data_IF_026292733193
#
_entry.id   IF_026292733193
#
_cell.length_a   1.000
_cell.length_b   1.000
_cell.length_c   1.000
_cell.angle_alpha   90.00
_cell.angle_beta   90.00
_cell.angle_gamma   90.00
#
_symmetry.space_group_name_H-M   'P 1'
#
loop_
_entity.id
_entity.type
_entity.pdbx_description
1 polymer ?
#
# COMPACT_ATOMS: atom_id res chain seq x y z
N UNK A 1 -16.12 2.51 -19.29
CA UNK A 1 -15.07 2.43 -18.10
C UNK A 1 -15.18 0.86 -17.69
N UNK A 2 -14.19 0.35 -17.95
CA UNK A 2 -13.77 -1.38 -17.72
C UNK A 2 -13.76 -1.72 -16.65
N UNK A 3 -14.04 -2.55 -16.54
CA UNK A 3 -14.46 -3.67 -14.82
C UNK A 3 -13.86 -3.81 -14.34
N UNK A 4 -12.27 -3.71 -14.46
CA UNK A 4 -11.06 -3.36 -13.88
C UNK A 4 -10.53 -1.79 -13.18
N UNK A 5 -11.35 -1.46 -13.83
CA UNK A 5 -11.12 0.59 -13.67
C UNK A 5 -12.01 0.76 -12.01
N UNK A 6 -13.20 -0.27 -12.72
CA UNK A 6 -14.20 -0.02 -11.71
C UNK A 6 -13.64 -0.54 -10.31
N UNK A 7 -13.34 -1.68 -10.28
CA UNK A 7 -12.83 -2.62 -8.93
C UNK A 7 -12.07 -1.63 -8.70
N UNK A 8 -10.59 -1.06 -9.26
CA UNK A 8 -9.31 -0.20 -8.93
C UNK A 8 -9.36 1.02 -8.09
N UNK A 9 -10.93 1.43 -8.33
CA UNK A 9 -11.38 2.80 -8.04
C UNK A 9 -11.89 2.06 -6.61
N UNK A 10 -12.65 1.64 -6.03
CA UNK A 10 -13.15 1.34 -4.82
C UNK A 10 -12.18 0.50 -4.19
N UNK A 11 -10.88 -0.01 -4.38
CA UNK A 11 -9.51 -0.57 -3.56
C UNK A 11 -8.90 1.24 -2.60
N UNK A 12 -8.11 0.66 -1.68
CA UNK A 12 -7.76 2.02 -0.43
C UNK A 12 -6.46 2.18 -1.35
N UNK A 13 -6.29 1.86 -2.27
CA UNK A 13 -5.10 2.61 -3.37
C UNK A 13 -3.84 2.51 -2.19
N UNK A 14 -3.67 1.91 -0.87
CA UNK A 14 -2.89 1.87 -0.24
C UNK A 14 -0.93 1.28 -0.77
N UNK A 15 -1.69 0.11 -1.87
CA UNK A 15 -0.34 0.00 -2.52
C UNK A 15 0.65 -1.34 -1.55
N UNK A 16 -0.19 -1.81 -0.59
CA UNK A 16 0.42 -2.46 0.60
C UNK A 16 1.33 -4.24 -0.27
N UNK A 17 0.50 -4.56 -1.01
CA UNK A 17 1.03 -6.10 -1.72
C UNK A 17 0.32 -7.19 -0.60
N UNK A 18 -0.56 -6.77 0.44
CA UNK A 18 -1.20 -7.57 1.67
C UNK A 18 -1.88 -8.74 1.17
N UNK A 19 -2.51 -8.33 -0.40
CA UNK A 19 -3.58 -9.59 -1.21
C UNK A 19 -2.88 -10.22 -2.34
N UNK A 20 -1.62 -10.68 -2.05
CA UNK A 20 -0.95 -11.22 -2.70
C UNK A 20 -0.52 -10.80 -4.09
N UNK A 21 -0.50 -9.54 -4.22
CA UNK A 21 -0.48 -8.68 -5.66
C UNK A 21 0.77 -7.65 -5.16
N UNK A 22 1.36 -6.97 -6.35
CA UNK A 22 1.87 -6.17 -5.73
C UNK A 22 1.33 -4.52 -5.60
N UNK A 23 0.58 -4.32 -5.88
CA UNK A 23 -0.46 -3.57 -5.76
C UNK A 23 -1.99 -3.41 -6.54
N UNK A 24 -2.77 -2.40 -5.87
CA UNK A 24 -4.20 -2.28 -6.07
C UNK A 24 -4.87 -2.83 -7.40
N UNK A 25 -4.12 -1.91 -8.49
CA UNK A 25 -4.13 -2.17 -10.11
C UNK A 25 -4.17 -4.02 -10.46
N UNK A 26 -3.11 -4.77 -9.95
CA UNK A 26 -3.02 -5.72 -10.17
C UNK A 26 -4.19 -6.72 -9.28
N UNK A 27 -4.30 -6.27 -8.29
CA UNK A 27 -5.39 -7.06 -7.63
C UNK A 27 -6.79 -6.52 -8.80
N UNK A 28 -6.55 -5.28 -8.83
CA UNK A 28 -8.37 -5.67 -9.84
C UNK A 28 -8.25 -6.40 -10.89
N UNK A 29 -7.24 -6.91 -11.36
CA UNK A 29 -7.05 -7.67 -12.67
C UNK A 29 -7.43 -8.93 -12.59
N UNK A 30 -6.47 -9.26 -11.04
CA UNK A 30 -6.35 -10.57 -10.78
C UNK A 30 -8.17 -10.90 -10.15
N UNK A 31 -8.75 -10.09 -9.58
CA UNK A 31 -10.31 -10.23 -9.46
C UNK A 31 -11.17 -10.50 -10.61
N UNK A 32 -10.68 -9.76 -11.68
CA UNK A 32 -11.80 -9.98 -12.43
C UNK A 32 -11.12 -11.48 -13.56
N UNK A 33 -10.00 -11.77 -13.19
CA UNK A 33 -9.87 -13.15 -13.67
C UNK A 33 -9.99 -14.22 -12.44
N UNK A 34 -10.89 -14.45 -11.80
CA UNK A 34 -11.79 -14.88 -10.62
C UNK A 34 -10.73 -14.99 -9.47
N UNK A 35 -9.86 -14.30 -9.07
CA UNK A 35 -8.99 -14.22 -7.62
C UNK A 35 -10.09 -13.96 -6.89
N UNK A 36 -10.49 -14.25 -5.14
CA UNK A 36 -11.24 -13.92 -4.51
C UNK A 36 -10.69 -12.06 -4.22
N UNK A 37 -11.87 -11.95 -3.41
CA UNK A 37 -11.76 -10.27 -3.74
C UNK A 37 -12.29 -9.98 -1.89
N UNK A 38 -12.15 -11.00 -1.10
CA UNK A 38 -11.85 -10.87 0.42
C UNK A 38 -10.55 -10.74 1.04
N UNK A 39 -9.62 -10.06 0.34
CA UNK A 39 -8.53 -10.15 0.61
C UNK A 39 -7.59 -8.71 0.94
N UNK A 40 -8.02 -8.07 0.44
CA UNK A 40 -7.98 -6.30 1.27
C UNK A 40 -8.80 -5.96 2.71
N UNK A 41 -7.22 -6.53 3.58
CA UNK A 41 -7.42 -6.10 4.84
C UNK A 41 -7.45 -4.67 5.00
N UNK A 42 -6.25 -4.12 4.41
CA UNK A 42 -6.44 -2.30 4.74
C UNK A 42 -8.19 -1.60 4.18
N UNK A 43 -8.80 -2.29 2.99
CA UNK A 43 -10.30 -1.74 2.51
C UNK A 43 -11.10 -2.45 3.63
N UNK A 44 -10.73 -3.14 4.30
CA UNK A 44 -11.64 -3.74 5.40
C UNK A 44 -13.15 -3.85 4.79
N UNK A 45 -14.34 -3.89 5.62
CA UNK A 45 -15.48 -4.43 5.12
C UNK A 45 -16.28 -3.25 4.11
N UNK A 46 -16.00 -2.03 3.93
CA UNK A 46 -16.19 -0.82 3.40
C UNK A 46 -16.14 -1.34 2.38
N UNK A 47 -14.99 -1.64 1.64
CA UNK A 47 -14.37 -2.18 0.33
C UNK A 47 -14.48 -3.31 -0.38
N UNK A 48 -15.32 -4.20 0.65
CA UNK A 48 -15.29 -5.95 0.29
C UNK A 48 -16.98 -5.48 0.03
N UNK A 49 -17.98 -4.59 0.69
CA UNK A 49 -19.06 -4.59 0.33
C UNK A 49 -18.96 -4.01 -0.93
N UNK A 50 -18.64 -2.71 -1.61
CA UNK A 50 -18.63 -2.24 -3.00
C UNK A 50 -17.94 -3.25 -3.60
N UNK A 51 -16.87 -3.96 -3.59
CA UNK A 51 -16.46 -4.95 -4.30
C UNK A 51 -17.80 -6.23 -4.44
N UNK A 52 -18.44 -6.53 -4.08
CA UNK A 52 -19.27 -7.68 -3.78
C UNK A 52 -20.91 -7.19 -4.94
N UNK A 53 -20.82 -5.61 -4.62
CA UNK A 53 -22.00 -4.71 -5.86
C UNK A 53 -21.55 -4.54 -7.27
N UNK A 54 -20.09 -4.73 -7.11
CA UNK A 54 -19.38 -4.64 -8.39
C UNK A 54 -19.44 -5.89 -9.06
N UNK A 55 -18.92 -7.23 -8.36
CA UNK A 55 -18.36 -8.34 -8.85
C UNK A 55 -19.80 -9.42 -8.86
N UNK A 56 -21.21 -8.59 -8.59
CA UNK A 56 -22.57 -9.42 -7.96
C UNK A 56 -22.59 -10.70 -7.40
N UNK A 57 -21.35 -10.90 -6.17
CA UNK A 57 -20.89 -11.75 -5.13
C UNK A 57 -21.31 -11.11 -3.84
N UNK A 58 -21.37 -12.18 -2.78
CA UNK A 58 -21.58 -12.06 -1.61
C UNK A 58 -20.72 -12.94 -0.47
N UNK A 59 -19.34 -12.26 -0.37
CA UNK A 59 -18.13 -12.44 0.73
C UNK A 59 -18.95 -11.84 1.98
N UNK A 60 -18.97 -12.24 3.03
CA UNK A 60 -19.15 -11.76 4.38
C UNK A 60 -18.33 -11.07 5.42
N UNK A 61 -17.05 -11.84 4.99
CA UNK A 61 -16.14 -10.96 5.69
C UNK A 61 -14.64 -10.94 5.01
N UNK A 62 -13.64 -10.05 5.50
CA UNK A 62 -12.55 -9.83 4.77
C UNK A 62 -11.69 -10.94 5.30
N UNK A 63 -11.05 -12.03 4.46
CA UNK A 63 -10.29 -12.85 4.76
C UNK A 63 -9.31 -12.60 5.78
N UNK A 64 -9.09 -13.30 6.98
CA UNK A 64 -8.06 -12.92 8.05
C UNK A 64 -6.65 -13.65 8.10
N UNK A 65 -6.22 -14.06 6.74
CA UNK A 65 -5.33 -15.02 6.68
C UNK A 65 -3.84 -13.86 6.03
N UNK A 66 -5.00 -12.45 5.40
CA UNK A 66 -3.98 -11.70 4.80
C UNK A 66 -3.78 -10.41 5.77
N UNK A 67 -3.99 -11.46 6.58
CA UNK A 67 -3.50 -10.08 8.07
C UNK A 67 -4.93 -9.79 8.92
N UNK A 68 -4.37 -8.46 9.81
CA UNK A 68 -5.52 -7.84 10.80
C UNK A 68 -6.22 -6.71 10.25
N UNK A 69 -7.12 -6.37 10.47
CA UNK A 69 -7.84 -5.10 10.02
C UNK A 69 -6.82 -3.91 10.34
N UNK A 70 -5.88 -2.92 9.43
CA UNK A 70 -5.28 -2.10 9.65
C UNK A 70 -6.11 -1.05 9.62
N UNK A 71 -6.06 0.03 10.43
CA UNK A 71 -6.68 1.52 10.78
C UNK A 71 -5.55 2.57 9.58
N UNK A 72 -6.37 3.51 9.76
CA UNK A 72 -5.71 4.57 8.67
C UNK A 72 -4.37 5.29 9.45
N UNK A 73 -3.26 4.86 9.18
CA UNK A 73 -2.05 5.62 9.27
C UNK A 73 -0.91 5.84 8.56
N UNK A 74 0.02 6.48 9.02
CA UNK A 74 1.02 7.36 8.63
C UNK A 74 2.11 6.53 8.84
N UNK A 75 3.61 6.98 8.23
CA UNK A 75 4.99 6.87 9.21
C UNK A 75 5.58 7.66 8.99
N UNK A 76 6.96 7.94 10.26
CA UNK A 76 7.19 8.92 10.44
C UNK A 76 8.67 8.55 10.65
N UNK A 77 9.74 9.18 9.98
CA UNK A 77 11.10 8.98 9.97
C UNK A 77 11.52 9.89 11.63
N UNK A 78 12.15 9.03 12.29
CA UNK A 78 13.02 9.94 13.38
C UNK A 78 14.67 10.06 12.85
N UNK A 79 14.40 11.48 12.14
CA UNK A 79 15.66 11.84 11.57
C UNK A 79 16.70 11.65 11.99
N UNK A 80 17.24 11.76 12.88
CA UNK A 80 17.98 12.02 14.31
C UNK A 80 18.90 10.30 14.51
N UNK A 81 18.28 9.70 14.17
CA UNK A 81 18.19 8.04 14.32
C UNK A 81 18.66 7.66 13.06
N UNK A 82 18.09 8.45 12.01
CA UNK A 82 18.54 8.00 11.03
C UNK A 82 20.06 7.91 9.94
N UNK A 83 20.53 7.17 9.48
CA UNK A 83 21.86 6.75 8.90
C UNK A 83 21.95 6.46 7.64
N UNK A 84 20.44 6.80 6.69
CA UNK A 84 21.11 7.41 5.25
C UNK A 84 21.25 5.84 4.33
N UNK A 85 21.00 5.10 4.61
CA UNK A 85 20.79 3.63 4.52
C UNK A 85 19.91 3.47 2.67
N UNK A 86 19.06 4.39 2.60
CA UNK A 86 18.13 4.41 1.36
C UNK A 86 17.71 2.64 1.08
N UNK A 87 17.43 2.30 2.79
CA UNK A 87 16.79 0.69 2.45
C UNK A 87 14.73 1.00 2.41
N UNK A 88 14.59 2.30 2.90
CA UNK A 88 13.41 2.31 3.17
C UNK A 88 12.94 3.19 1.87
N UNK A 89 13.70 4.26 0.70
CA UNK A 89 13.74 4.65 -0.08
C UNK A 89 13.26 3.32 -1.32
N UNK A 90 14.33 2.67 -1.22
CA UNK A 90 14.30 1.38 -2.13
C UNK A 90 12.72 0.47 -2.23
N UNK A 91 12.19 0.35 -0.62
CA UNK A 91 10.76 -0.36 -0.24
C UNK A 91 9.95 0.65 -0.56
N UNK A 92 9.93 1.75 -0.60
CA UNK A 92 8.70 2.90 -0.65
C UNK A 92 7.63 2.39 -2.08
N UNK A 93 6.61 2.17 -1.99
CA UNK A 93 6.02 1.87 -3.42
C UNK A 93 5.09 3.13 -3.58
N UNK A 94 5.24 4.04 -3.29
CA UNK A 94 5.06 5.61 -3.85
C UNK A 94 5.72 6.57 -3.82
N UNK A 95 6.61 6.47 -3.69
CA UNK A 95 8.15 7.35 -3.59
C UNK A 95 7.69 8.23 -2.72
N UNK A 96 7.33 8.37 -1.47
CA UNK A 96 6.83 9.52 -0.26
C UNK A 96 8.11 9.33 1.04
N UNK A 97 9.40 8.76 0.53
CA UNK A 97 10.68 8.66 1.26
C UNK A 97 11.23 10.08 0.29
N UNK A 98 11.98 10.91 0.48
CA UNK A 98 13.47 11.70 0.27
C UNK A 98 14.54 11.70 1.01
N UNK A 99 15.39 11.64 0.74
CA UNK A 99 16.91 11.90 1.11
C UNK A 99 17.73 11.16 0.14
N UNK A 100 19.20 11.06 0.62
CA UNK A 100 20.19 10.38 -0.05
C UNK A 100 21.05 9.38 0.61
N UNK A 101 22.32 8.55 0.43
CA UNK A 101 23.10 8.05 0.96
C UNK A 101 24.00 8.49 1.57
N UNK A 102 23.74 8.31 2.88
CA UNK A 102 24.29 9.41 4.26
C UNK A 102 24.42 10.27 4.40
N UNK A 103 22.79 10.67 4.14
CA UNK A 103 21.87 11.83 4.32
C UNK A 103 20.48 11.31 5.35
N UNK A 104 20.42 12.06 6.17
CA UNK A 104 18.72 11.78 6.96
C UNK A 104 17.55 11.36 5.17
N UNK A 105 16.72 10.54 5.94
CA UNK A 105 15.52 10.64 4.83
C UNK A 105 14.34 10.77 6.08
N UNK A 106 13.53 11.81 5.04
CA UNK A 106 12.19 12.26 5.51
C UNK A 106 11.08 11.88 4.54
N UNK A 107 9.56 11.75 5.13
CA UNK A 107 8.43 11.45 4.65
C UNK A 107 7.88 12.45 4.09
N UNK A 108 7.38 12.41 2.96
CA UNK A 108 6.44 13.11 2.29
C UNK A 108 4.79 12.33 2.71
N UNK A 109 4.38 13.16 3.23
CA UNK A 109 2.98 13.19 4.59
C UNK A 109 2.36 13.14 2.67
N UNK A 110 1.65 13.59 2.04
CA UNK A 110 0.49 13.43 1.35
C UNK A 110 1.15 12.31 0.59
N UNK A 111 1.97 11.93 -0.18
CA UNK A 111 2.05 10.70 -0.77
C UNK A 111 2.47 9.65 0.06
N UNK A 112 2.36 9.64 1.22
CA UNK A 112 2.54 8.23 2.52
C UNK A 112 1.77 7.81 2.45
N UNK A 113 1.04 6.40 1.94
CA UNK A 113 -0.26 5.73 2.06
C UNK A 113 0.29 4.88 3.54
N UNK A 114 0.98 4.77 4.02
CA UNK A 114 1.09 3.76 5.67
C UNK A 114 1.20 2.60 4.96
N UNK A 115 1.77 1.79 4.32
CA UNK A 115 1.19 0.43 3.63
C UNK A 115 3.19 -0.27 4.87
N UNK A 116 3.50 0.17 5.48
CA UNK A 116 4.36 -0.38 6.64
C UNK A 116 5.76 -0.88 5.95
N UNK A 117 5.86 -1.19 4.71
CA UNK A 117 6.60 -1.81 3.60
C UNK A 117 8.27 -0.93 4.19
N UNK A 118 8.15 0.09 4.44
CA UNK A 118 9.78 1.14 4.91
C UNK A 118 10.43 0.58 6.01
N UNK A 119 9.89 -0.30 6.91
CA UNK A 119 9.72 -0.22 8.70
C UNK A 119 10.80 -1.32 8.46
N UNK A 120 10.00 -2.62 8.16
CA UNK A 120 11.22 -3.96 8.35
C UNK A 120 12.73 -4.03 7.74
N UNK A 121 12.98 -2.98 6.27
CA UNK A 121 14.64 -3.05 5.84
C UNK A 121 14.92 -2.07 6.68
N UNK A 122 14.40 -1.41 7.65
CA UNK A 122 15.62 -0.28 8.56
C UNK A 122 15.96 -0.81 9.61
N UNK A 123 17.19 -0.99 9.25
CA UNK A 123 18.34 -1.37 10.06
C UNK A 123 18.94 -0.94 11.86
N UNK A 124 18.09 0.25 12.04
CA UNK A 124 18.18 1.08 12.65
C UNK A 124 16.76 1.28 13.69
N UNK A 125 15.94 0.60 12.94
CA UNK A 125 14.42 0.95 13.95
C UNK A 125 13.88 2.22 14.13
N UNK A 126 14.29 3.07 12.63
CA UNK A 126 14.15 4.78 13.42
C UNK A 126 12.67 5.14 12.54
N UNK A 127 11.47 4.13 11.90
CA UNK A 127 10.36 4.54 11.42
C UNK A 127 9.32 4.17 12.44
N UNK A 128 8.45 4.96 12.76
CA UNK A 128 7.29 4.71 13.65
C UNK A 128 5.91 4.94 12.97
N UNK A 129 4.67 4.31 13.25
CA UNK A 129 3.62 3.98 12.37
C UNK A 129 3.13 5.47 13.78
N UNK A 130 2.06 6.53 12.53
CA UNK A 130 1.30 7.24 13.20
C UNK A 130 -0.15 6.72 12.98
N UNK A 131 -0.89 7.01 13.69
CA UNK A 131 -2.10 6.77 13.70
C UNK A 131 -2.90 7.63 12.89
N UNK A 132 -4.01 7.76 12.00
CA UNK A 132 -4.33 8.98 11.88
C UNK A 132 -5.66 9.37 12.68
N UNK A 133 -6.35 10.66 12.48
CA UNK A 133 -7.43 10.95 13.03
C UNK A 133 -8.33 10.54 11.81
N UNK A 134 -9.77 10.09 12.43
CA UNK A 134 -10.75 9.64 11.30
C UNK A 134 -11.03 10.63 10.69
N UNK A 135 -10.91 12.14 11.23
CA UNK A 135 -11.00 13.40 9.66
C UNK A 135 -9.84 13.25 9.17
N UNK A 136 -8.74 13.02 9.01
CA UNK A 136 -7.49 12.58 8.09
C UNK A 136 -7.76 11.08 7.29
N UNK A 137 -7.74 10.17 8.37
CA UNK A 137 -8.95 9.27 7.24
C UNK A 137 -9.36 9.18 6.22
N UNK A 138 -10.23 9.93 5.85
CA UNK A 138 -11.51 10.30 5.22
C UNK A 138 -10.90 10.65 3.77
N UNK A 139 -9.92 11.70 3.91
CA UNK A 139 -9.08 12.15 2.58
C UNK A 139 -9.11 11.44 1.24
N UNK A 140 -9.43 11.89 0.50
CA UNK A 140 -9.34 10.71 -1.14
C UNK A 140 -7.70 11.07 -0.35
N UNK A 141 -6.93 9.99 -0.86
CA UNK A 141 -5.51 9.59 -1.48
C UNK A 141 -5.77 10.35 -2.97
N UNK A 142 -4.97 11.10 -3.63
CA UNK A 142 -4.97 10.93 -5.37
C UNK A 142 -3.51 10.49 -5.42
N UNK A 143 -3.59 8.98 -5.31
CA UNK A 143 -2.56 8.62 -6.28
C UNK A 143 -2.41 8.51 -7.56
N UNK A 144 -1.07 9.71 -8.02
CA UNK A 144 -0.95 10.04 -9.25
C UNK A 144 -1.01 9.12 -10.45
N UNK A 145 -1.51 9.00 -11.39
CA UNK A 145 -1.65 8.12 -12.84
C UNK A 145 -0.47 7.95 -12.91
N UNK A 146 0.19 8.38 -12.45
CA UNK A 146 2.22 8.26 -13.06
C UNK A 146 2.54 7.32 -12.72
N UNK A 147 1.90 6.40 -11.25
CA UNK A 147 2.52 5.33 -10.74
C UNK A 147 2.47 4.13 -11.73
N UNK A 148 0.97 4.52 -11.98
CA UNK A 148 0.60 3.09 -13.05
C UNK A 148 0.90 2.84 -14.22
N UNK A 149 1.51 3.85 -14.69
CA UNK A 149 2.00 3.66 -16.66
C UNK A 149 3.63 3.83 -16.85
N UNK A 150 4.20 3.90 -15.75
CA UNK A 150 5.73 3.94 -15.83
C UNK A 150 6.21 2.29 -15.71
N UNK A 151 7.14 1.77 -16.52
CA UNK A 151 7.81 0.88 -16.13
C UNK A 151 9.07 0.62 -15.00
N UNK A 152 8.75 1.80 -14.30
CA UNK A 152 9.46 1.69 -13.19
C UNK A 152 8.74 0.65 -12.31
N UNK A 153 7.22 0.92 -12.64
CA UNK A 153 7.14 0.09 -11.48
C UNK A 153 7.07 -1.73 -11.72
N UNK A 154 7.53 -1.96 -12.71
CA UNK A 154 7.97 -3.54 -12.98
C UNK A 154 9.16 -3.59 -12.01
N UNK A 155 10.29 -2.70 -11.61
CA UNK A 155 11.69 -2.57 -10.79
C UNK A 155 11.05 -2.47 -9.50
N UNK A 156 9.91 -1.50 -9.14
CA UNK A 156 9.39 -1.61 -7.54
C UNK A 156 8.69 -3.25 -7.39
N UNK A 157 7.67 -3.34 -8.11
CA UNK A 157 7.27 -4.63 -7.74
C UNK A 157 8.23 -5.97 -7.87
N UNK A 158 9.29 -5.89 -8.41
CA UNK A 158 10.59 -7.13 -8.60
C UNK A 158 11.05 -6.97 -7.15
N UNK A 159 11.25 -5.72 -6.61
CA UNK A 159 11.53 -5.45 -4.93
C UNK A 159 11.00 -5.99 -3.99
N UNK A 160 9.38 -5.70 -4.42
CA UNK A 160 8.85 -5.91 -3.39
C UNK A 160 7.91 -7.47 -2.91
N UNK A 161 8.07 -8.41 -4.38
CA UNK A 161 7.97 -9.47 -4.37
C UNK A 161 9.37 -10.23 -3.99
N UNK A 162 10.37 -9.70 -3.74
CA UNK A 162 11.68 -10.34 -2.62
C UNK A 162 11.79 -10.22 -1.76
N UNK A 163 10.68 -8.80 -0.87
CA UNK A 163 10.53 -8.95 0.26
C UNK A 163 9.38 -9.61 1.11
N UNK A 164 8.51 -9.78 0.10
CA UNK A 164 7.43 -10.54 0.58
C UNK A 164 8.01 -12.54 1.22
N UNK A 165 8.76 -12.70 0.25
CA UNK A 165 9.39 -13.84 0.40
C UNK A 165 10.34 -14.50 1.33
N UNK A 166 10.37 -13.68 2.69
CA UNK A 166 11.27 -13.85 3.41
C UNK A 166 10.58 -14.59 4.47
#
# INVERSE_FOLDING_TARGET
MELIDLIHKELPQIQCGRCDTPGCKQYAEAIVNGSPHDRCVPGGFKTLKKLNAITNTNYISVNSEYGPTIKSQKVKIIEEECIGCKKCISACPVDAITGGTNMMHSIIDDLCTGCELCIEPCPVDCIEIIPLSDQDAAKPREVSQFFYDSKENLTINKKRNKLINF
#
